data_IF_268759816309
#
_entry.id   IF_268759816309
#
_cell.length_a   1.000
_cell.length_b   1.000
_cell.length_c   1.000
_cell.angle_alpha   90.00
_cell.angle_beta   90.00
_cell.angle_gamma   90.00
#
_symmetry.space_group_name_H-M   'P 1'
#
loop_
_entity.id
_entity.type
_entity.pdbx_description
1 polymer ?
#
# COMPACT_ATOMS: atom_id res chain seq x y z
N UNK A 1 -16.37 -41.08 -39.35
CA UNK A 1 -14.82 -40.75 -38.97
C UNK A 1 -14.92 -39.94 -37.44
N UNK A 2 -14.28 -41.18 -36.49
CA UNK A 2 -13.67 -40.64 -35.14
C UNK A 2 -12.06 -40.36 -35.51
N UNK A 3 -12.36 -38.92 -34.59
CA UNK A 3 -10.90 -38.33 -34.17
C UNK A 3 -10.61 -38.42 -32.96
N UNK A 4 -9.44 -39.06 -32.81
CA UNK A 4 -9.22 -39.62 -31.05
C UNK A 4 -8.86 -38.35 -30.62
N UNK A 5 -8.87 -38.45 -28.77
CA UNK A 5 -8.66 -37.42 -28.06
C UNK A 5 -7.32 -37.97 -27.52
N UNK A 6 -6.35 -36.87 -27.31
CA UNK A 6 -4.97 -37.43 -26.99
C UNK A 6 -4.85 -36.64 -25.23
N UNK A 7 -5.04 -37.03 -24.47
CA UNK A 7 -5.05 -36.40 -23.28
C UNK A 7 -3.26 -36.49 -22.41
N UNK A 8 -2.75 -35.70 -22.53
CA UNK A 8 -1.50 -35.35 -22.16
C UNK A 8 -1.30 -34.73 -20.38
N UNK A 9 -1.23 -36.15 -19.46
CA UNK A 9 -1.34 -35.71 -18.57
C UNK A 9 0.67 -35.23 -18.32
N UNK A 10 0.85 -33.91 -17.84
CA UNK A 10 1.96 -33.42 -17.82
C UNK A 10 1.98 -33.53 -15.41
N UNK A 11 2.82 -33.83 -15.36
CA UNK A 11 3.08 -34.28 -13.79
C UNK A 11 3.42 -32.60 -13.40
N UNK A 12 3.37 -31.96 -12.66
CA UNK A 12 3.82 -31.07 -11.81
C UNK A 12 4.45 -31.56 -11.09
N UNK A 13 6.05 -31.83 -11.29
CA UNK A 13 6.49 -31.78 -10.29
C UNK A 13 7.30 -30.48 -9.24
N UNK A 14 6.41 -30.59 -8.09
CA UNK A 14 6.84 -28.88 -7.53
C UNK A 14 7.79 -29.28 -6.45
N UNK A 15 8.58 -28.98 -6.76
CA UNK A 15 10.24 -28.29 -5.90
C UNK A 15 9.71 -27.56 -4.73
N UNK A 16 9.27 -28.22 -3.63
CA UNK A 16 9.27 -27.52 -2.48
C UNK A 16 10.44 -27.29 -1.77
N UNK A 17 10.81 -25.65 -2.16
CA UNK A 17 11.52 -25.38 -1.14
C UNK A 17 11.10 -25.19 0.03
N UNK A 18 12.10 -26.12 0.69
CA UNK A 18 11.65 -27.11 2.07
C UNK A 18 12.29 -25.43 2.90
N UNK A 19 11.45 -24.50 3.28
CA UNK A 19 12.17 -22.99 4.35
C UNK A 19 12.25 -23.84 5.66
N UNK A 20 13.58 -24.33 5.91
CA UNK A 20 13.79 -25.03 7.31
C UNK A 20 12.63 -24.35 8.26
N UNK A 21 12.75 -26.04 9.07
CA UNK A 21 11.83 -25.28 10.24
C UNK A 21 12.76 -24.96 11.46
N UNK A 22 13.63 -24.66 11.05
CA UNK A 22 14.37 -23.59 12.22
C UNK A 22 14.43 -22.48 12.37
N UNK A 23 13.71 -21.71 11.34
CA UNK A 23 13.54 -20.15 11.63
C UNK A 23 12.18 -19.94 12.62
N UNK A 24 11.08 -20.47 12.15
CA UNK A 24 10.34 -20.21 13.03
C UNK A 24 11.03 -21.10 14.56
N UNK A 25 11.32 -22.06 14.94
CA UNK A 25 11.62 -22.38 15.94
C UNK A 25 12.72 -21.27 16.68
N UNK A 26 13.64 -20.97 15.88
CA UNK A 26 14.16 -19.54 16.45
C UNK A 26 13.46 -18.06 17.21
N UNK A 27 12.30 -17.75 16.70
CA UNK A 27 11.51 -16.94 16.71
C UNK A 27 11.10 -17.43 17.69
N UNK A 28 10.17 -19.00 18.07
CA UNK A 28 9.59 -19.28 19.33
C UNK A 28 10.95 -19.35 20.90
N UNK A 29 11.93 -19.92 20.10
CA UNK A 29 12.82 -19.64 21.35
C UNK A 29 13.14 -18.17 21.68
N UNK A 30 13.34 -17.43 21.32
CA UNK A 30 13.54 -15.52 21.46
C UNK A 30 12.03 -15.25 22.50
N UNK A 31 10.85 -15.70 21.79
CA UNK A 31 9.60 -15.33 22.70
C UNK A 31 9.62 -15.86 23.85
N UNK A 32 10.12 -16.85 23.92
CA UNK A 32 10.10 -17.59 25.49
C UNK A 32 10.91 -17.07 26.44
N UNK A 33 12.45 -16.62 25.99
CA UNK A 33 13.36 -15.64 26.33
C UNK A 33 12.50 -13.95 27.16
N UNK A 34 11.97 -13.82 26.24
CA UNK A 34 11.25 -12.80 27.01
C UNK A 34 10.20 -12.84 27.86
N UNK A 35 9.36 -13.61 27.68
CA UNK A 35 8.32 -14.10 28.34
C UNK A 35 9.23 -14.67 29.91
N UNK A 36 10.22 -14.91 29.75
CA UNK A 36 11.07 -15.35 31.24
C UNK A 36 11.72 -14.53 31.29
N UNK A 37 12.00 -13.58 30.70
CA UNK A 37 12.47 -12.10 31.35
C UNK A 37 11.60 -10.96 32.11
N UNK A 38 10.41 -11.33 31.61
CA UNK A 38 9.23 -10.41 32.32
C UNK A 38 8.66 -10.75 33.15
N UNK A 39 8.98 -12.43 33.22
CA UNK A 39 8.27 -13.10 34.51
C UNK A 39 9.03 -12.85 35.78
N UNK A 40 10.57 -12.73 35.54
CA UNK A 40 11.77 -12.16 36.33
C UNK A 40 11.91 -10.83 36.70
N UNK A 41 10.92 -9.90 36.14
CA UNK A 41 11.16 -8.72 36.81
C UNK A 41 10.57 -8.51 37.92
N UNK A 42 10.79 -7.45 39.00
CA UNK A 42 10.37 -6.89 40.14
C UNK A 42 10.01 -5.39 40.15
N UNK A 43 10.55 -4.79 39.13
CA UNK A 43 9.83 -3.41 39.37
C UNK A 43 9.31 -2.81 37.86
N UNK A 44 8.96 -1.93 37.72
CA UNK A 44 8.43 -1.06 36.37
C UNK A 44 9.60 -1.30 35.40
N UNK A 45 10.78 -0.77 35.63
CA UNK A 45 11.89 -0.21 35.02
C UNK A 45 12.13 -1.47 34.05
N UNK A 46 12.31 -2.84 34.91
CA UNK A 46 12.70 -4.32 34.21
C UNK A 46 11.44 -3.67 33.08
N UNK A 47 10.26 -4.05 33.46
CA UNK A 47 9.40 -4.25 32.36
C UNK A 47 9.41 -3.14 31.40
N UNK A 48 9.49 -1.95 31.44
CA UNK A 48 9.98 -1.38 29.96
C UNK A 48 11.19 -2.16 29.32
N UNK A 49 12.20 -2.07 30.14
CA UNK A 49 13.11 -2.68 29.36
C UNK A 49 13.47 -3.91 28.39
N UNK A 50 12.48 -4.74 29.24
CA UNK A 50 11.85 -6.16 28.30
C UNK A 50 11.16 -5.38 26.94
N UNK A 51 10.08 -4.55 27.30
CA UNK A 51 8.74 -4.36 26.58
C UNK A 51 9.94 -3.22 25.24
N UNK A 52 10.86 -2.69 25.85
CA UNK A 52 11.69 -2.32 23.96
C UNK A 52 12.58 -3.16 23.39
N UNK A 53 12.93 -4.45 24.38
CA UNK A 53 13.91 -5.42 24.15
C UNK A 53 12.97 -5.92 22.72
N UNK A 54 11.96 -6.20 23.16
CA UNK A 54 10.48 -7.18 22.35
C UNK A 54 10.17 -6.44 21.11
N UNK A 55 10.29 -4.74 21.22
CA UNK A 55 9.75 -4.06 19.97
C UNK A 55 11.05 -3.97 19.12
N UNK A 56 12.50 -3.70 19.53
CA UNK A 56 13.37 -3.39 19.21
C UNK A 56 13.65 -5.35 18.13
N UNK A 57 13.02 -6.43 19.08
CA UNK A 57 13.64 -7.56 18.18
C UNK A 57 12.47 -7.72 17.06
N UNK A 58 11.31 -7.18 17.35
CA UNK A 58 10.22 -7.26 16.40
C UNK A 58 10.31 -6.51 15.43
N UNK A 59 10.80 -5.74 15.10
CA UNK A 59 11.19 -4.60 14.41
C UNK A 59 12.09 -4.93 13.29
N UNK A 60 13.26 -5.82 14.08
CA UNK A 60 14.37 -6.53 13.40
C UNK A 60 14.30 -7.58 12.36
N UNK A 61 13.07 -8.55 13.11
CA UNK A 61 12.49 -9.55 12.45
C UNK A 61 11.37 -9.18 11.19
N UNK A 62 10.73 -8.53 11.52
CA UNK A 62 10.09 -7.69 10.26
C UNK A 62 11.04 -6.91 9.10
N UNK A 63 12.18 -6.83 9.33
CA UNK A 63 13.09 -5.77 8.76
C UNK A 63 13.67 -7.44 8.32
N UNK A 64 14.06 -8.42 8.15
CA UNK A 64 14.12 -9.74 7.91
C UNK A 64 13.78 -10.69 7.49
N UNK A 65 12.62 -11.00 8.04
CA UNK A 65 11.72 -11.82 7.15
C UNK A 65 10.40 -11.81 6.37
N UNK A 66 10.39 -9.94 6.09
CA UNK A 66 9.39 -9.63 5.00
C UNK A 66 8.03 -10.19 5.72
N UNK A 67 6.69 -9.43 4.48
CA UNK A 67 5.58 -10.32 4.77
C UNK A 67 5.19 -11.91 4.41
N UNK A 68 6.00 -13.16 4.88
CA UNK A 68 5.95 -14.32 4.62
C UNK A 68 4.05 -14.25 5.02
N UNK A 69 3.53 -14.98 3.68
CA UNK A 69 2.01 -14.97 3.41
C UNK A 69 1.36 -16.38 3.11
N UNK A 70 2.52 -16.86 2.81
CA UNK A 70 2.15 -18.46 2.26
C UNK A 70 2.36 -19.79 3.38
N UNK A 71 2.93 -19.88 4.29
CA UNK A 71 2.66 -21.03 5.01
C UNK A 71 2.64 -20.55 6.32
N UNK A 72 1.24 -21.17 6.33
CA UNK A 72 0.67 -21.26 7.94
C UNK A 72 1.69 -22.61 8.75
N UNK A 73 2.21 -21.86 9.80
CA UNK A 73 2.89 -23.02 11.02
C UNK A 73 2.01 -24.02 11.35
N UNK A 74 2.75 -24.72 11.66
CA UNK A 74 2.14 -26.23 11.61
C UNK A 74 1.39 -26.59 13.26
N UNK A 75 0.41 -27.54 13.58
CA UNK A 75 -0.45 -27.22 14.97
C UNK A 75 0.80 -27.20 16.27
N UNK A 76 1.59 -27.90 16.13
CA UNK A 76 2.98 -27.97 17.50
C UNK A 76 3.66 -26.72 17.51
N UNK A 77 3.34 -26.08 16.55
CA UNK A 77 4.02 -24.70 16.44
C UNK A 77 3.05 -23.58 16.79
N UNK A 78 1.70 -23.58 16.54
CA UNK A 78 0.60 -22.84 17.02
C UNK A 78 0.43 -22.78 18.15
N UNK A 79 0.75 -24.72 19.14
CA UNK A 79 0.31 -24.03 20.09
C UNK A 79 1.16 -23.77 21.20
N UNK A 80 2.42 -23.99 21.00
CA UNK A 80 3.77 -23.26 21.31
C UNK A 80 3.70 -21.82 21.55
N UNK A 81 3.31 -21.30 20.46
CA UNK A 81 3.16 -19.67 20.34
C UNK A 81 2.19 -19.18 21.21
N UNK A 82 1.22 -19.98 21.23
CA UNK A 82 -0.04 -19.99 22.16
C UNK A 82 0.17 -20.19 23.81
N UNK A 83 1.29 -21.06 24.18
CA UNK A 83 1.71 -21.25 25.43
C UNK A 83 2.47 -19.93 26.29
N UNK A 84 3.62 -19.57 25.34
CA UNK A 84 4.39 -18.50 25.32
C UNK A 84 3.74 -16.97 25.75
N UNK A 85 2.60 -16.74 24.82
CA UNK A 85 1.81 -16.12 24.69
C UNK A 85 1.12 -15.52 25.91
N UNK A 86 0.85 -16.53 26.21
CA UNK A 86 -0.41 -16.74 27.65
C UNK A 86 0.63 -17.04 29.06
N UNK A 87 2.02 -17.39 29.13
CA UNK A 87 2.77 -17.20 29.92
C UNK A 87 3.52 -15.70 30.06
N UNK A 88 3.66 -14.96 29.16
CA UNK A 88 3.85 -13.84 28.44
C UNK A 88 2.79 -12.59 29.50
N UNK A 89 1.54 -13.18 29.12
CA UNK A 89 0.33 -12.05 29.59
C UNK A 89 0.33 -12.35 30.84
N UNK A 90 0.37 -13.24 31.37
CA UNK A 90 0.27 -14.15 32.94
C UNK A 90 1.09 -13.21 33.89
N UNK A 91 2.45 -13.04 33.42
CA UNK A 91 3.60 -12.47 33.56
C UNK A 91 3.28 -10.89 33.86
N UNK A 92 2.44 -10.37 32.79
CA UNK A 92 2.53 -8.58 32.73
C UNK A 92 1.29 -8.37 33.59
N UNK A 93 0.24 -9.49 33.67
CA UNK A 93 -0.77 -8.63 34.38
C UNK A 93 -0.35 -8.71 36.52
N UNK A 94 0.44 -9.85 36.38
CA UNK A 94 1.06 -10.54 37.93
C UNK A 94 1.77 -9.01 38.02
N UNK A 95 2.63 -8.28 37.19
CA UNK A 95 3.34 -6.61 37.51
C UNK A 95 2.44 -5.66 37.86
N UNK A 96 1.07 -5.45 37.25
CA UNK A 96 0.27 -4.65 37.55
C UNK A 96 -0.81 -4.85 38.30
N UNK A 97 -0.67 -5.98 38.93
CA UNK A 97 -1.55 -6.35 40.15
C UNK A 97 -0.40 -6.12 41.46
N UNK A 98 0.53 -5.71 41.32
CA UNK A 98 1.28 -5.64 42.47
C UNK A 98 0.51 -4.55 42.44
N UNK A 99 1.10 -4.17 44.24
CA UNK A 99 0.46 -3.39 44.94
C UNK A 99 1.42 -1.95 44.58
N UNK A 100 1.20 -0.57 44.44
CA UNK A 100 1.89 -0.09 43.76
C UNK A 100 2.98 0.37 44.90
N UNK A 101 4.18 0.13 44.28
CA UNK A 101 5.31 0.52 44.66
C UNK A 101 5.49 1.76 45.82
N UNK A 102 5.98 1.77 46.97
CA UNK A 102 6.20 2.97 47.65
C UNK A 102 6.68 3.92 46.76
N UNK A 103 6.26 4.95 46.78
CA UNK A 103 6.50 6.05 45.92
C UNK A 103 8.37 6.27 46.14
N UNK A 104 9.20 6.29 45.17
CA UNK A 104 10.61 6.26 45.14
C UNK A 104 10.59 7.57 45.33
N UNK A 105 11.65 8.45 45.89
CA UNK A 105 11.97 10.00 45.20
C UNK A 105 12.06 10.43 44.11
N UNK A 106 11.07 11.22 43.36
CA UNK A 106 11.22 11.85 42.23
C UNK A 106 11.96 12.67 42.16
N UNK A 107 13.34 12.40 40.98
CA UNK A 107 14.26 12.50 40.96
C UNK A 107 13.39 14.06 39.78
N UNK A 108 13.53 15.33 40.26
CA UNK A 108 12.64 16.09 40.19
C UNK A 108 12.74 16.65 38.25
N UNK A 109 11.67 16.23 37.67
CA UNK A 109 11.84 16.31 36.44
C UNK A 109 12.05 17.86 35.67
N UNK A 110 12.82 18.02 34.98
CA UNK A 110 12.68 19.21 33.98
C UNK A 110 11.20 20.05 34.10
N UNK A 111 10.70 21.07 34.21
CA UNK A 111 9.42 21.38 34.26
C UNK A 111 8.82 21.34 32.96
N UNK A 112 8.37 20.23 32.88
CA UNK A 112 7.22 20.36 31.37
C UNK A 112 6.70 22.15 30.98
N UNK A 113 6.69 22.56 29.74
CA UNK A 113 5.95 23.56 29.48
C UNK A 113 4.53 23.18 29.60
N UNK A 114 3.77 24.21 30.11
CA UNK A 114 2.24 23.75 30.87
C UNK A 114 1.88 23.91 29.60
N UNK A 115 0.62 22.25 29.33
CA UNK A 115 0.18 22.13 28.23
C UNK A 115 -0.51 23.33 27.90
N UNK A 116 -0.34 23.62 26.49
CA UNK A 116 -1.57 24.42 26.16
C UNK A 116 -2.57 24.12 25.72
N UNK A 117 -3.51 24.96 26.32
CA UNK A 117 -5.36 24.03 26.67
C UNK A 117 -5.47 23.63 25.40
N UNK A 118 -5.18 22.45 24.86
CA UNK A 118 -6.30 21.71 23.73
C UNK A 118 -7.25 22.09 23.67
N UNK A 119 -7.41 22.89 22.49
CA UNK A 119 -9.10 23.06 22.37
C UNK A 119 -9.82 22.07 22.07
N UNK A 120 -10.68 21.37 23.16
CA UNK A 120 -11.08 20.15 23.08
C UNK A 120 -12.15 20.34 21.77
N UNK A 121 -11.83 19.49 20.86
CA UNK A 121 -12.90 18.95 19.58
C UNK A 121 -13.96 18.61 20.49
N UNK A 122 -15.34 19.42 20.45
CA UNK A 122 -16.13 18.85 21.39
C UNK A 122 -17.12 18.14 19.83
N UNK A 123 -16.87 16.34 20.16
CA UNK A 123 -17.41 15.84 19.44
C UNK A 123 -19.38 16.39 19.98
N UNK A 124 -19.95 16.45 18.89
CA UNK A 124 -21.22 16.80 19.13
C UNK A 124 -21.84 15.16 19.88
N UNK A 125 -22.46 15.24 20.89
CA UNK A 125 -22.78 13.88 21.75
C UNK A 125 -24.07 13.86 20.80
N UNK A 126 -24.46 13.27 19.92
CA UNK A 126 -25.74 11.75 19.27
C UNK A 126 -26.13 11.18 20.38
N UNK A 127 -27.04 11.55 20.87
CA UNK A 127 -28.20 10.41 21.50
C UNK A 127 -28.95 10.07 20.72
N UNK A 128 -28.94 9.01 20.20
CA UNK A 128 -30.02 8.32 19.60
C UNK A 128 -30.24 7.73 19.77
N UNK A 129 -31.58 8.00 20.79
CA UNK A 129 -32.56 7.15 21.29
C UNK A 129 -33.56 6.69 20.29
N UNK A 130 -33.90 6.76 19.54
CA UNK A 130 -35.14 6.15 18.60
C UNK A 130 -34.77 6.02 17.02
N UNK A 131 -35.01 4.86 15.86
CA UNK A 131 -35.17 5.01 15.04
C UNK A 131 -35.46 6.48 13.92
N UNK A 132 -36.23 7.05 14.45
CA UNK A 132 -36.59 8.47 14.03
C UNK A 132 -35.93 9.73 13.93
N UNK A 133 -34.68 9.38 15.00
CA UNK A 133 -34.49 10.34 15.25
C UNK A 133 -32.77 10.21 14.61
N UNK A 134 -32.62 9.29 13.68
CA UNK A 134 -31.45 9.90 13.10
C UNK A 134 -31.54 10.08 11.93
N UNK A 135 -30.01 11.00 12.08
CA UNK A 135 -29.82 11.75 10.75
C UNK A 135 -29.32 10.80 9.85
N UNK A 136 -30.24 11.70 9.02
CA UNK A 136 -29.74 11.33 7.08
C UNK A 136 -28.09 11.68 7.00
N UNK A 137 -27.79 10.93 5.90
CA UNK A 137 -26.82 11.25 5.04
C UNK A 137 -26.68 12.63 4.63
N UNK A 138 -26.71 13.39 3.94
CA UNK A 138 -27.32 14.48 4.01
C UNK A 138 -27.24 15.32 5.30
N UNK A 139 -28.47 15.24 6.38
CA UNK A 139 -27.87 16.31 7.77
C UNK A 139 -26.64 15.82 7.74
N UNK A 140 -25.83 14.74 7.96
CA UNK A 140 -24.69 14.07 8.48
C UNK A 140 -23.62 15.18 7.18
N UNK A 141 -23.67 15.17 6.15
CA UNK A 141 -22.93 15.86 5.33
C UNK A 141 -22.80 17.57 5.61
N UNK A 142 -24.09 17.89 5.42
CA UNK A 142 -24.09 19.53 6.32
C UNK A 142 -23.77 19.93 7.64
N UNK A 143 -23.50 19.17 8.77
CA UNK A 143 -23.23 18.90 9.91
C UNK A 143 -20.91 19.15 9.59
N UNK A 144 -20.87 18.42 8.64
CA UNK A 144 -19.84 18.04 8.20
C UNK A 144 -19.28 19.46 7.44
N UNK A 145 -20.16 19.77 7.16
CA UNK A 145 -19.55 21.02 6.08
C UNK A 145 -19.76 22.37 7.09
N UNK A 146 -20.65 22.05 8.39
CA UNK A 146 -20.86 23.43 9.61
C UNK A 146 -19.49 23.43 9.94
N UNK A 147 -19.02 22.58 10.51
CA UNK A 147 -17.88 21.94 11.28
C UNK A 147 -16.89 22.52 10.87
N UNK A 148 -16.54 22.58 9.44
CA UNK A 148 -14.98 22.67 8.52
C UNK A 148 -15.54 24.26 8.27
N UNK A 149 -16.61 25.11 8.35
CA UNK A 149 -16.94 26.35 7.76
C UNK A 149 -16.38 27.21 9.41
N UNK A 150 -16.39 26.77 10.39
CA UNK A 150 -16.61 26.61 11.78
C UNK A 150 -14.59 26.80 11.82
N UNK A 151 -13.94 26.01 11.57
CA UNK A 151 -12.13 25.76 11.41
C UNK A 151 -11.87 26.69 10.79
N UNK A 152 -10.78 27.73 11.45
CA UNK A 152 -10.26 28.78 10.91
C UNK A 152 -9.28 28.03 9.62
N UNK A 153 -8.63 27.09 9.84
CA UNK A 153 -8.83 26.39 8.50
C UNK A 153 -9.59 25.73 7.35
N UNK A 154 -9.78 26.43 6.79
CA UNK A 154 -10.43 25.91 5.43
C UNK A 154 -10.29 24.42 4.70
N UNK A 155 -10.74 23.05 5.50
CA UNK A 155 -10.00 22.22 4.58
C UNK A 155 -11.16 21.68 3.78
N UNK A 156 -10.45 21.08 2.38
CA UNK A 156 -11.80 20.29 1.60
C UNK A 156 -11.88 19.15 1.93
N UNK A 157 -13.19 18.72 1.71
CA UNK A 157 -13.56 17.38 1.66
C UNK A 157 -13.13 16.64 1.23
N UNK A 158 -11.71 16.00 1.28
CA UNK A 158 -11.02 14.82 0.62
C UNK A 158 -11.93 13.28 0.16
N UNK A 159 -12.74 12.94 1.44
CA UNK A 159 -13.19 11.54 1.28
C UNK A 159 -14.60 11.70 2.12
N UNK A 160 -15.61 11.09 1.21
CA UNK A 160 -16.82 10.86 1.39
C UNK A 160 -17.23 9.43 1.18
N UNK A 161 -17.69 8.76 2.34
CA UNK A 161 -17.36 7.06 2.21
C UNK A 161 -18.75 6.84 2.95
N UNK A 162 -19.48 6.23 2.26
CA UNK A 162 -21.00 5.97 3.75
C UNK A 162 -20.79 3.87 2.81
N UNK A 163 -21.00 3.37 4.17
CA UNK A 163 -21.77 2.18 3.78
C UNK A 163 -22.89 1.38 4.59
N UNK A 164 -23.61 0.54 4.17
CA UNK A 164 -24.94 0.13 4.37
C UNK A 164 -25.65 1.14 4.59
N UNK A 165 -26.30 1.70 3.52
CA UNK A 165 -27.40 2.80 3.48
C UNK A 165 -28.83 2.22 2.94
N UNK A 166 -29.82 2.79 3.44
CA UNK A 166 -31.22 2.56 3.38
C UNK A 166 -31.35 3.24 1.72
N UNK A 167 -32.37 3.28 0.88
CA UNK A 167 -32.79 3.81 -0.31
C UNK A 167 -33.44 4.99 0.25
N UNK A 168 -34.01 4.93 1.17
CA UNK A 168 -34.33 6.61 2.00
C UNK A 168 -32.56 8.10 1.99
N UNK A 169 -31.93 7.00 2.36
CA UNK A 169 -30.10 7.52 2.79
C UNK A 169 -29.90 7.50 3.73
N UNK A 170 -30.93 6.95 4.92
CA UNK A 170 -30.68 6.67 6.22
C UNK A 170 -29.53 5.55 6.16
N UNK A 171 -28.53 5.49 7.49
CA UNK A 171 -27.50 4.81 8.06
C UNK A 171 -28.42 3.66 8.36
N UNK A 172 -27.91 2.18 8.16
CA UNK A 172 -27.89 1.35 8.85
C UNK A 172 -27.92 0.81 10.54
N UNK A 173 -28.55 0.96 11.34
CA UNK A 173 -28.01 0.80 12.80
C UNK A 173 -27.13 0.39 13.45
N UNK A 174 -26.56 -0.93 12.98
CA UNK A 174 -26.09 -2.16 12.93
C UNK A 174 -24.32 -2.23 12.05
N UNK A 175 -25.00 -1.71 10.94
CA UNK A 175 -23.29 -1.88 9.90
C UNK A 175 -23.16 -0.38 9.37
N UNK A 176 -24.10 0.51 9.61
CA UNK A 176 -23.69 2.10 8.82
C UNK A 176 -23.07 2.59 9.28
N UNK A 177 -21.82 3.38 8.24
CA UNK A 177 -20.94 3.69 8.62
C UNK A 177 -20.89 4.75 7.49
N UNK A 178 -20.50 5.98 8.09
CA UNK A 178 -19.96 6.93 7.25
C UNK A 178 -18.61 7.64 7.82
N UNK A 179 -17.61 7.63 6.55
CA UNK A 179 -16.29 7.97 6.78
C UNK A 179 -16.16 9.37 5.81
N UNK A 180 -15.94 10.90 6.71
CA UNK A 180 -15.57 11.98 6.33
C UNK A 180 -14.07 11.58 6.74
N UNK A 181 -13.21 12.39 6.01
CA UNK A 181 -11.89 12.67 5.89
C UNK A 181 -12.31 14.38 5.31
N UNK A 182 -11.55 15.48 5.96
CA UNK A 182 -11.18 16.25 5.83
C UNK A 182 -9.12 16.34 5.13
N UNK A 183 -8.94 17.36 4.35
CA UNK A 183 -7.51 17.35 3.87
C UNK A 183 -7.12 18.92 3.18
N UNK A 184 -6.35 19.23 3.29
CA UNK A 184 -5.60 20.65 2.72
C UNK A 184 -6.38 20.73 1.41
N UNK A 185 -6.98 21.87 1.03
CA UNK A 185 -7.45 22.36 0.19
C UNK A 185 -6.10 21.71 -1.05
N UNK A 186 -6.26 21.06 -2.17
CA UNK A 186 -6.04 20.75 -3.23
C UNK A 186 -5.20 22.31 -3.46
N UNK A 187 -3.70 22.40 -3.02
CA UNK A 187 -3.26 23.20 -3.84
C UNK A 187 -4.10 23.82 -5.14
N UNK A 188 -4.28 24.72 -5.39
CA UNK A 188 -5.28 25.54 -6.07
C UNK A 188 -4.15 25.08 -7.35
N UNK A 189 -4.52 24.45 -8.52
CA UNK A 189 -4.39 23.74 -9.50
C UNK A 189 -3.44 25.04 -10.00
N UNK A 190 -2.14 25.19 -10.57
CA UNK A 190 -1.23 25.83 -10.81
C UNK A 190 -2.12 26.47 -12.14
N UNK A 191 -2.35 27.39 -12.58
CA UNK A 191 -2.25 28.01 -13.96
C UNK A 191 -2.12 27.65 -14.90
N UNK A 192 -3.18 27.30 -15.83
CA UNK A 192 -2.80 25.99 -16.97
C UNK A 192 -1.79 26.12 -17.98
N UNK A 193 -0.87 25.76 -17.80
CA UNK A 193 0.22 25.64 -18.68
C UNK A 193 0.33 25.93 -20.13
N UNK A 194 0.34 27.06 -20.76
CA UNK A 194 -0.03 27.06 -22.13
C UNK A 194 0.59 25.61 -23.20
N UNK A 195 -0.50 25.54 -23.34
CA UNK A 195 -0.05 24.24 -24.84
C UNK A 195 0.74 24.96 -25.76
N UNK A 196 2.23 24.19 -26.06
CA UNK A 196 3.05 24.66 -27.39
C UNK A 196 2.23 23.75 -28.37
N UNK A 197 2.12 24.41 -29.19
CA UNK A 197 1.40 24.17 -30.33
C UNK A 197 2.52 22.60 -30.93
N UNK A 198 3.37 23.16 -30.93
CA UNK A 198 4.50 22.63 -31.92
C UNK A 198 5.05 21.04 -31.06
N UNK A 199 4.39 20.87 -29.69
CA UNK A 199 4.29 19.50 -28.84
C UNK A 199 3.62 18.86 -29.55
N UNK A 200 4.64 17.23 -29.74
CA UNK A 200 3.58 16.46 -30.18
C UNK A 200 2.32 15.47 -29.44
N UNK A 201 1.42 15.19 -30.02
CA UNK A 201 0.33 14.63 -29.33
C UNK A 201 1.04 13.91 -28.08
N UNK A 202 0.35 13.82 -26.82
CA UNK A 202 0.40 12.82 -25.81
C UNK A 202 2.35 12.63 -25.61
N UNK A 203 3.37 13.48 -25.81
CA UNK A 203 4.26 13.89 -25.23
C UNK A 203 4.04 14.49 -23.95
N UNK A 204 4.91 14.14 -23.07
CA UNK A 204 4.69 15.06 -21.58
C UNK A 204 5.00 16.23 -21.62
N UNK A 205 3.63 17.32 -20.70
CA UNK A 205 4.20 18.51 -20.59
C UNK A 205 5.27 18.65 -19.67
N UNK A 206 6.17 19.70 -20.43
CA UNK A 206 7.52 19.80 -19.89
C UNK A 206 7.45 20.42 -18.27
N UNK A 207 7.94 19.36 -17.52
CA UNK A 207 8.11 20.08 -16.00
C UNK A 207 7.84 21.54 -15.88
N UNK A 208 7.22 22.45 -15.18
CA UNK A 208 6.66 23.96 -14.86
C UNK A 208 8.47 23.50 -13.87
N UNK A 209 9.13 24.87 -14.48
CA UNK A 209 10.95 25.15 -13.54
C UNK A 209 10.61 24.57 -11.78
N UNK A 210 9.29 24.76 -11.86
CA UNK A 210 9.42 25.68 -10.23
C UNK A 210 8.85 23.98 -9.53
N UNK A 211 8.26 23.03 -9.93
CA UNK A 211 8.55 21.68 -9.59
C UNK A 211 9.65 21.58 -8.84
N UNK A 212 9.74 21.43 -7.36
CA UNK A 212 10.81 20.87 -6.42
C UNK A 212 10.97 19.59 -7.14
N UNK A 213 12.39 19.31 -7.05
CA UNK A 213 12.99 17.92 -7.80
C UNK A 213 12.75 17.33 -6.45
N UNK A 214 11.35 16.03 -7.50
CA UNK A 214 10.69 15.28 -6.24
C UNK A 214 11.59 14.53 -5.92
N UNK A 215 12.07 14.59 -4.37
CA UNK A 215 12.86 13.83 -2.98
C UNK A 215 12.25 12.66 -3.16
N UNK A 216 12.14 11.54 -4.03
CA UNK A 216 11.50 10.45 -3.73
C UNK A 216 11.65 9.82 -2.44
N UNK A 217 11.44 10.09 -1.13
CA UNK A 217 11.68 9.68 -0.11
C UNK A 217 10.52 8.94 0.53
N UNK A 218 11.16 7.66 -0.03
CA UNK A 218 10.20 6.62 -0.01
C UNK A 218 11.15 5.92 0.84
N UNK A 219 10.52 5.62 2.13
CA UNK A 219 11.21 4.46 3.24
C UNK A 219 11.66 2.73 2.62
N UNK A 220 12.70 2.98 2.80
CA UNK A 220 13.77 1.45 2.09
C UNK A 220 12.73 0.63 2.73
N UNK A 221 12.18 0.24 2.00
CA UNK A 221 11.66 -1.41 2.18
C UNK A 221 12.56 -2.64 1.61
N UNK A 222 12.52 -3.50 3.21
CA UNK A 222 13.61 -4.77 3.07
C UNK A 222 13.92 -5.16 1.74
N UNK A 223 14.73 -5.65 1.57
CA UNK A 223 15.79 -6.48 0.05
C UNK A 223 14.41 -7.35 -0.30
N UNK A 224 13.45 -7.44 -1.18
CA UNK A 224 12.88 -8.71 -1.80
C UNK A 224 14.30 -8.72 -2.93
N UNK A 225 14.14 -10.03 -3.40
CA UNK A 225 15.30 -10.54 -4.23
C UNK A 225 14.90 -9.11 -5.25
N UNK A 226 16.29 -8.37 -5.73
CA UNK A 226 16.41 -7.22 -6.50
C UNK A 226 16.66 -7.81 -8.09
N UNK A 227 15.82 -7.75 -8.92
CA UNK A 227 16.29 -8.22 -10.26
C UNK A 227 16.75 -6.10 -10.85
N UNK A 228 17.55 -6.85 -12.40
CA UNK A 228 18.08 -5.42 -12.55
C UNK A 228 16.99 -5.03 -13.44
N UNK A 229 16.50 -3.94 -13.37
CA UNK A 229 15.75 -2.99 -14.16
C UNK A 229 16.59 -1.62 -15.12
N UNK A 230 16.67 -2.07 -16.32
CA UNK A 230 17.38 -1.15 -17.37
C UNK A 230 16.40 0.08 -17.72
N UNK A 231 16.85 1.16 -17.97
CA UNK A 231 15.61 2.58 -17.88
C UNK A 231 16.52 2.90 -19.57
N UNK A 232 15.84 3.30 -20.58
CA UNK A 232 17.38 3.91 -21.41
C UNK A 232 16.60 5.71 -21.16
N UNK A 233 17.23 6.34 -21.36
CA UNK A 233 16.87 7.42 -21.36
C UNK A 233 17.03 8.46 -21.98
N UNK A 234 16.29 9.55 -22.33
CA UNK A 234 16.55 10.69 -23.28
C UNK A 234 18.49 11.35 -23.79
N UNK A 235 18.90 11.16 -22.47
CA UNK A 235 20.73 11.59 -22.72
C UNK A 235 21.64 10.44 -23.35
N UNK A 236 20.75 9.27 -23.70
CA UNK A 236 21.75 8.09 -24.75
C UNK A 236 22.50 7.26 -24.29
N UNK A 237 21.89 6.62 -22.81
CA UNK A 237 22.02 5.70 -22.27
C UNK A 237 21.58 4.95 -21.38
N UNK A 238 21.75 3.75 -20.81
CA UNK A 238 21.00 2.79 -19.94
C UNK A 238 21.38 3.27 -18.57
N UNK A 239 20.37 3.45 -17.51
CA UNK A 239 20.31 3.58 -16.35
C UNK A 239 19.97 2.34 -16.19
N UNK A 240 20.70 1.40 -15.34
CA UNK A 240 20.38 0.13 -14.54
C UNK A 240 20.12 0.40 -12.58
N UNK A 241 18.87 -0.12 -12.38
CA UNK A 241 18.84 0.15 -11.36
C UNK A 241 18.34 -1.07 -10.76
N UNK A 242 18.42 -1.42 -9.36
CA UNK A 242 17.62 -2.57 -8.62
C UNK A 242 16.13 -2.08 -8.18
N UNK A 243 15.51 -3.42 -8.79
CA UNK A 243 13.80 -3.56 -8.35
C UNK A 243 13.18 -4.71 -8.04
N UNK A 244 11.91 -4.75 -7.46
CA UNK A 244 11.68 -5.47 -7.22
C UNK A 244 11.40 -7.23 -8.11
N UNK A 245 11.56 -7.90 -7.97
CA UNK A 245 11.72 -9.21 -8.93
C UNK A 245 10.03 -9.70 -8.57
N UNK A 246 9.49 -9.88 -9.78
CA UNK A 246 8.30 -10.10 -10.28
C UNK A 246 8.53 -11.39 -11.02
N UNK A 247 8.02 -12.40 -10.60
CA UNK A 247 7.72 -14.05 -11.33
C UNK A 247 6.70 -13.91 -12.10
N UNK A 248 6.89 -12.58 -13.69
CA UNK A 248 6.15 -12.77 -14.89
C UNK A 248 6.46 -13.72 -16.00
N UNK A 249 5.47 -14.54 -16.59
CA UNK A 249 5.72 -14.91 -17.76
C UNK A 249 6.61 -14.55 -18.67
N UNK A 250 7.33 -15.21 -19.24
CA UNK A 250 8.37 -14.56 -20.01
C UNK A 250 7.51 -14.08 -21.43
N UNK A 251 7.63 -12.48 -21.84
CA UNK A 251 7.18 -11.95 -22.90
C UNK A 251 8.77 -11.91 -24.08
N UNK A 252 7.94 -12.41 -24.88
CA UNK A 252 8.35 -12.39 -26.30
C UNK A 252 7.92 -11.90 -27.66
N UNK A 253 8.16 -10.29 -27.43
CA UNK A 253 7.84 -9.80 -28.50
C UNK A 253 7.63 -10.23 -29.68
N UNK A 254 6.64 -10.30 -30.38
CA UNK A 254 6.36 -10.86 -31.52
C UNK A 254 5.91 -9.80 -32.82
N UNK A 255 5.53 -8.72 -32.43
CA UNK A 255 5.73 -7.37 -33.20
C UNK A 255 6.83 -7.08 -33.23
N UNK A 256 7.28 -6.28 -33.90
CA UNK A 256 8.43 -4.98 -34.06
C UNK A 256 7.52 -3.73 -33.44
N UNK A 257 8.15 -2.68 -32.90
CA UNK A 257 7.73 -1.26 -32.89
C UNK A 257 7.17 -0.69 -34.09
N UNK A 258 7.74 -0.91 -35.51
CA UNK A 258 6.64 -0.08 -36.11
C UNK A 258 5.42 -0.59 -36.92
N UNK A 259 4.98 -2.34 -36.83
CA UNK A 259 3.52 -3.10 -36.49
C UNK A 259 3.14 -2.24 -35.57
N UNK A 260 3.59 -2.40 -34.37
CA UNK A 260 2.62 -1.67 -33.51
C UNK A 260 2.19 -0.43 -33.74
N UNK A 261 2.96 0.33 -34.37
CA UNK A 261 2.49 1.73 -34.74
C UNK A 261 1.69 1.81 -35.59
N UNK A 262 1.52 1.25 -37.20
CA UNK A 262 1.08 0.74 -37.69
C UNK A 262 -0.52 0.39 -37.72
N UNK A 263 -0.44 -0.64 -36.77
CA UNK A 263 -2.14 -1.34 -36.30
C UNK A 263 -2.15 0.23 -35.72
N UNK A 264 -1.62 0.72 -34.60
CA UNK A 264 -2.17 2.09 -34.04
C UNK A 264 -2.68 3.27 -34.95
N UNK A 265 -1.89 3.42 -35.92
CA UNK A 265 -2.14 4.73 -36.71
C UNK A 265 -3.93 3.86 -37.47
N UNK A 266 -4.03 2.63 -37.89
CA UNK A 266 -5.02 2.09 -38.63
C UNK A 266 -6.11 2.56 -37.86
N UNK A 267 -5.91 2.27 -36.52
CA UNK A 267 -6.98 2.28 -35.44
C UNK A 267 -6.89 4.02 -34.98
N UNK A 268 -6.73 4.90 -35.74
CA UNK A 268 -6.60 6.27 -35.70
C UNK A 268 -5.57 7.13 -34.64
N UNK A 269 -4.39 6.24 -34.38
CA UNK A 269 -3.56 6.88 -33.57
C UNK A 269 -2.89 8.56 -34.20
N UNK A 270 -3.13 9.63 -33.67
CA UNK A 270 -2.13 10.66 -34.68
C UNK A 270 -0.56 10.10 -35.33
N UNK A 271 -0.53 10.77 -36.19
CA UNK A 271 0.93 10.35 -36.88
C UNK A 271 2.14 10.95 -36.08
N UNK A 272 1.85 11.90 -35.30
CA UNK A 272 2.62 12.93 -34.90
C UNK A 272 2.35 12.96 -33.33
N UNK A 273 1.90 11.59 -32.51
CA UNK A 273 1.62 11.49 -31.61
C UNK A 273 3.68 10.85 -30.80
N UNK A 274 3.19 10.72 -29.36
CA UNK A 274 3.92 10.30 -28.70
C UNK A 274 3.18 9.05 -27.57
N UNK A 275 3.66 7.82 -27.49
CA UNK A 275 2.56 6.73 -26.74
C UNK A 275 3.20 6.28 -26.22
N UNK A 276 2.74 5.56 -24.93
CA UNK A 276 2.82 5.02 -23.76
C UNK A 276 3.28 3.41 -24.56
N UNK A 277 3.79 2.78 -24.38
CA UNK A 277 3.65 1.55 -25.40
C UNK A 277 4.09 0.22 -24.35
N UNK A 278 3.22 -0.71 -23.52
CA UNK A 278 3.45 -1.92 -22.60
C UNK A 278 2.93 -3.11 -23.34
N UNK A 279 3.82 -4.10 -23.13
CA UNK A 279 3.68 -5.45 -23.40
C UNK A 279 2.97 -6.49 -22.24
N UNK A 280 1.96 -6.75 -22.31
CA UNK A 280 1.21 -7.09 -20.73
C UNK A 280 0.59 -8.89 -21.40
N UNK A 281 1.08 -9.70 -20.60
CA UNK A 281 -0.03 -11.08 -20.78
C UNK A 281 -1.13 -11.16 -19.61
N UNK A 282 -2.13 -11.52 -19.88
CA UNK A 282 -3.06 -11.50 -19.33
C UNK A 282 -3.77 -12.79 -20.29
N UNK A 283 -3.36 -13.59 -19.98
CA UNK A 283 -3.34 -15.40 -20.67
C UNK A 283 -3.00 -14.94 -22.29
N UNK A 284 -3.34 -13.95 -22.83
CA UNK A 284 -2.54 -14.01 -24.03
C UNK A 284 -1.72 -12.57 -24.22
N UNK A 285 -0.47 -12.85 -25.19
CA UNK A 285 0.28 -11.52 -25.08
C UNK A 285 -0.33 -10.02 -25.91
N UNK A 286 -0.30 -9.30 -25.45
CA UNK A 286 -0.66 -8.11 -26.18
C UNK A 286 -0.33 -6.79 -25.78
N UNK A 287 0.04 -5.83 -26.75
CA UNK A 287 0.53 -4.64 -26.86
C UNK A 287 -0.76 -3.28 -26.24
N UNK A 288 -0.57 -3.01 -24.91
CA UNK A 288 -1.30 -1.70 -24.48
C UNK A 288 -0.50 -0.76 -25.18
N UNK A 289 -1.25 0.05 -25.78
CA UNK A 289 -0.59 1.14 -26.89
C UNK A 289 -1.89 2.55 -26.06
N UNK A 290 -0.99 3.63 -25.27
CA UNK A 290 -1.47 4.52 -24.58
C UNK A 290 -1.32 5.89 -25.28
N UNK A 291 -2.41 6.67 -25.71
CA UNK A 291 -1.73 8.57 -25.91
C UNK A 291 -2.58 9.00 -24.70
N UNK A 292 -2.09 10.28 -23.76
CA UNK A 292 -2.49 11.01 -22.98
C UNK A 292 -2.16 12.43 -23.02
N UNK A 293 -3.20 12.99 -23.48
CA UNK A 293 -3.01 14.36 -23.85
C UNK A 293 -4.21 15.46 -22.94
N UNK A 294 -4.37 15.58 -21.61
CA UNK A 294 -5.39 16.32 -21.01
C UNK A 294 -5.23 17.79 -21.84
N UNK A 295 -4.34 18.29 -22.33
CA UNK A 295 -4.22 19.53 -22.79
C UNK A 295 -5.43 19.70 -23.65
N UNK A 296 -4.93 18.58 -24.66
CA UNK A 296 -5.87 18.55 -25.93
C UNK A 296 -6.90 17.76 -26.29
N UNK A 297 -7.07 17.01 -25.17
CA UNK A 297 -8.35 16.39 -24.50
C UNK A 297 -7.99 15.14 -25.46
N UNK A 298 -7.03 14.55 -25.65
CA UNK A 298 -7.11 13.43 -26.45
C UNK A 298 -6.75 12.47 -25.20
N UNK A 299 -7.19 11.12 -25.46
CA UNK A 299 -7.07 9.85 -24.53
C UNK A 299 -7.75 8.70 -25.45
N UNK A 300 -6.52 8.16 -25.89
CA UNK A 300 -6.64 7.28 -26.53
C UNK A 300 -5.93 5.67 -26.01
N UNK A 301 -6.61 4.55 -26.02
CA UNK A 301 -6.30 3.48 -25.08
C UNK A 301 -6.68 2.32 -26.55
N UNK A 302 -5.59 1.50 -26.66
CA UNK A 302 -5.71 0.43 -27.73
C UNK A 302 -5.18 -0.72 -27.19
N UNK A 303 -5.69 -1.68 -27.47
CA UNK A 303 -4.97 -2.91 -27.06
C UNK A 303 -4.96 -4.26 -28.39
N UNK A 304 -3.72 -4.33 -29.20
CA UNK A 304 -3.07 -4.85 -30.16
C UNK A 304 -2.11 -5.98 -29.95
N UNK A 305 -3.09 -7.04 -30.74
CA UNK A 305 -2.69 -8.62 -30.54
C UNK A 305 -1.29 -8.67 -30.69
N UNK A 306 -0.59 -9.51 -29.87
CA UNK A 306 0.84 -9.68 -30.48
C UNK A 306 1.01 -11.07 -31.57
N UNK A 307 0.24 -10.79 -32.45
CA UNK A 307 0.23 -11.71 -33.50
C UNK A 307 1.12 -11.78 -34.82
N UNK A 308 2.12 -10.76 -34.81
CA UNK A 308 3.56 -10.70 -35.98
C UNK A 308 3.79 -12.34 -35.97
N UNK A 309 4.45 -12.45 -37.43
CA UNK A 309 5.18 -13.04 -37.39
C UNK A 309 6.53 -12.97 -36.88
N UNK A 310 6.66 -14.25 -35.73
CA UNK A 310 8.13 -13.95 -35.11
C UNK A 310 9.41 -14.22 -36.34
N UNK A 311 9.77 -12.93 -36.16
CA UNK A 311 10.75 -12.90 -37.29
C UNK A 311 12.25 -13.30 -35.98
N UNK A 312 12.63 -14.32 -36.23
CA UNK A 312 14.01 -14.50 -35.43
C UNK A 312 15.16 -13.39 -36.09
N UNK A 313 15.12 -13.03 -35.04
CA UNK A 313 16.31 -11.86 -35.35
C UNK A 313 17.84 -12.88 -34.81
N UNK A 314 18.09 -13.54 -36.36
CA UNK A 314 19.22 -13.71 -36.31
C UNK A 314 20.27 -13.36 -35.92
N UNK A 315 21.11 -13.97 -34.66
CA UNK A 315 22.35 -13.63 -34.10
C UNK A 315 22.93 -13.17 -34.79
#
# INVERSE_FOLDING_TARGET
MQRAVAVVVLALAGCKVKRSSDEASVALAKMSEFADAMCSCKDRTCVDSVQEAVTRWSTEMAAKNGPSRDERPDEATIKRMTDVGQKYAECMTRMMEAPPAPAQPEKPLPKEPAPEPTKQIVTPAWKLSTPADRPTIATLIQEAKAFNRASEEQFALHVLKTSYVASDGTLDPTYGELTIAFGDAEPKAPDPVPDDPARPTGAPIPASPQAPPGGDVRPKRPLQARCPNGVWTSKGGWRWREGACWTQTELIPRCSMPEVWMRARAKRAPANAVAVIELVSNGTQLWKFSINDALRKVDIELHIDDTCTVRVEKP
#
